data_IF_065339717661
#
_entry.id   IF_065339717661
#
_cell.length_a   1.000
_cell.length_b   1.000
_cell.length_c   1.000
_cell.angle_alpha   90.00
_cell.angle_beta   90.00
_cell.angle_gamma   90.00
#
_symmetry.space_group_name_H-M   'P 1'
#
loop_
_entity.id
_entity.type
_entity.pdbx_description
1 polymer ?
#
# COMPACT_ATOMS: atom_id res chain seq x y z
N UNK A 1 -9.58 14.73 -4.42
CA UNK A 1 -9.06 14.00 -3.28
C UNK A 1 -9.69 12.99 -3.12
N UNK A 2 -9.07 11.50 -3.02
CA UNK A 2 -10.40 10.46 -2.48
C UNK A 2 -10.95 10.29 -1.22
N UNK A 3 -11.69 9.85 -1.39
CA UNK A 3 -12.36 9.61 0.14
C UNK A 3 -11.87 8.97 0.65
N UNK A 4 -11.34 9.13 2.18
CA UNK A 4 -10.77 7.57 2.96
C UNK A 4 -11.83 6.90 4.20
N UNK A 5 -12.15 5.55 4.09
CA UNK A 5 -13.01 5.04 4.62
C UNK A 5 -12.41 4.02 5.29
N UNK A 6 -12.31 4.39 7.46
CA UNK A 6 -11.29 3.48 8.25
C UNK A 6 -12.31 2.53 8.81
N UNK A 7 -12.47 1.11 8.18
CA UNK A 7 -13.41 -0.24 8.53
C UNK A 7 -12.63 -0.37 9.64
N UNK A 8 -13.28 -0.94 10.42
CA UNK A 8 -13.45 -1.95 11.82
C UNK A 8 -14.07 -3.23 11.95
N UNK A 9 -13.42 -4.08 12.65
CA UNK A 9 -14.31 -5.28 12.87
C UNK A 9 -13.44 -6.11 14.06
N UNK A 10 -13.94 -6.84 15.02
CA UNK A 10 -13.93 -7.36 15.90
C UNK A 10 -13.13 -9.26 16.17
N UNK A 11 -12.98 -9.64 14.66
CA UNK A 11 -12.12 -10.68 14.88
C UNK A 11 -11.53 -10.58 13.05
N UNK A 12 -10.02 -10.95 13.93
CA UNK A 12 -9.00 -10.66 12.01
C UNK A 12 -9.59 -11.63 10.61
N UNK A 13 -10.46 -13.05 11.44
CA UNK A 13 -10.66 -13.95 10.36
C UNK A 13 -12.20 -13.31 9.59
N UNK A 14 -12.82 -11.90 10.51
CA UNK A 14 -13.60 -11.54 9.89
C UNK A 14 -13.59 -10.20 9.13
N UNK A 15 -12.30 -10.18 8.53
CA UNK A 15 -11.66 -9.23 7.46
C UNK A 15 -12.99 -8.63 6.92
N UNK A 16 -12.83 -7.06 6.93
CA UNK A 16 -13.87 -6.00 5.90
C UNK A 16 -14.17 -6.86 4.85
N UNK A 17 -15.49 -7.42 3.99
CA UNK A 17 -15.57 -8.22 2.61
C UNK A 17 -15.31 -7.19 1.62
N UNK A 18 -15.21 -5.92 1.88
CA UNK A 18 -14.63 -4.98 1.20
C UNK A 18 -12.71 -4.63 1.18
N UNK A 19 -12.37 -5.00 1.78
CA UNK A 19 -10.65 -5.19 1.89
C UNK A 19 -9.97 -6.48 0.99
N UNK A 20 -11.14 -7.31 0.36
CA UNK A 20 -11.00 -8.76 0.08
C UNK A 20 -9.07 -9.27 0.19
N UNK A 21 -9.21 -9.38 2.06
CA UNK A 21 -7.61 -9.81 2.44
C UNK A 21 -6.69 -8.71 2.63
N UNK A 22 -6.76 -7.79 1.30
CA UNK A 22 -5.60 -6.62 2.24
C UNK A 22 -5.41 -6.12 3.28
N UNK A 23 -4.93 -5.04 3.54
CA UNK A 23 -4.93 -3.48 4.44
C UNK A 23 -5.37 -2.54 3.83
N UNK A 24 -5.82 -2.76 2.59
CA UNK A 24 -6.55 -1.10 2.23
C UNK A 24 -6.59 -1.24 0.57
N UNK A 25 -7.52 -0.88 -0.01
CA UNK A 25 -8.46 -0.94 -1.13
C UNK A 25 -8.54 0.29 -1.60
N UNK A 26 -8.63 0.62 -2.79
CA UNK A 26 -9.28 1.60 -3.50
C UNK A 26 -10.46 0.81 -4.50
N UNK A 27 -11.20 1.54 -4.10
CA UNK A 27 -12.89 1.10 -5.11
C UNK A 27 -13.98 2.52 -5.01
N UNK A 28 -14.05 2.57 -6.69
CA UNK A 28 -15.07 3.75 -6.97
C UNK A 28 -16.43 3.42 -5.71
N UNK A 29 -16.54 4.36 -5.59
CA UNK A 29 -18.15 4.61 -4.92
C UNK A 29 -19.07 4.45 -5.91
N UNK A 30 -20.57 4.72 -5.07
CA UNK A 30 -21.93 4.31 -5.97
C UNK A 30 -21.88 5.51 -6.97
N UNK A 31 -21.14 6.62 -7.05
CA UNK A 31 -20.87 7.92 -8.07
C UNK A 31 -20.22 7.53 -8.96
N UNK A 32 -19.21 6.74 -8.77
CA UNK A 32 -17.79 6.38 -9.32
C UNK A 32 -16.66 7.42 -9.09
N UNK A 33 -16.46 7.52 -7.91
CA UNK A 33 -15.49 9.04 -7.28
C UNK A 33 -14.33 7.26 -6.38
N UNK A 34 -13.54 7.60 -6.80
CA UNK A 34 -12.24 6.90 -5.84
C UNK A 34 -12.20 7.10 -4.31
N UNK A 35 -12.40 6.01 -4.02
CA UNK A 35 -12.72 5.41 -2.25
C UNK A 35 -11.26 4.67 -1.62
N UNK A 36 -10.40 5.24 -0.77
CA UNK A 36 -9.89 4.49 -0.25
C UNK A 36 -10.06 4.25 0.86
N UNK A 37 -10.07 2.45 1.11
CA UNK A 37 -10.78 1.75 2.41
C UNK A 37 -9.58 1.11 3.33
N UNK A 38 -9.53 1.46 4.27
CA UNK A 38 -8.66 1.27 5.05
C UNK A 38 -8.51 0.36 6.47
N UNK A 39 -8.04 -0.90 6.56
CA UNK A 39 -7.80 -1.68 8.02
C UNK A 39 -7.61 -0.81 9.27
N UNK A 40 -9.06 -0.47 9.68
CA UNK A 40 -8.61 0.27 10.92
C UNK A 40 -7.78 -0.80 12.38
N UNK A 41 -8.15 -1.99 12.33
CA UNK A 41 -7.46 -2.70 12.98
C UNK A 41 -5.94 -3.53 12.81
N UNK A 42 -5.54 -3.69 11.61
CA UNK A 42 -4.82 -3.37 11.30
C UNK A 42 -3.71 -1.85 11.79
N UNK A 43 -4.27 -1.51 11.18
CA UNK A 43 -3.43 0.09 11.92
C UNK A 43 -3.48 0.49 12.99
N UNK A 44 -3.98 0.14 13.78
CA UNK A 44 -4.14 -0.18 15.40
C UNK A 44 -2.67 -1.25 15.53
N UNK A 45 -2.97 -2.10 15.51
CA UNK A 45 -1.73 -3.10 15.82
C UNK A 45 -0.73 -2.63 15.21
N UNK A 46 -0.50 -1.85 13.93
CA UNK A 46 0.88 -1.42 13.20
C UNK A 46 1.36 -0.21 13.32
N UNK A 47 0.30 0.85 13.22
CA UNK A 47 0.41 2.28 12.88
C UNK A 47 1.60 2.80 13.95
N UNK A 48 1.90 2.29 15.42
CA UNK A 48 2.81 3.14 15.91
C UNK A 48 3.85 2.85 16.30
N UNK A 49 4.63 1.52 15.34
CA UNK A 49 5.73 1.49 15.02
C UNK A 49 5.77 1.41 14.03
N UNK A 50 5.26 1.27 13.00
CA UNK A 50 5.61 2.02 11.84
C UNK A 50 5.15 3.11 10.88
N UNK A 51 4.33 3.99 11.17
CA UNK A 51 3.97 4.78 10.17
C UNK A 51 4.17 5.18 9.29
N UNK A 52 5.78 5.15 8.81
CA UNK A 52 6.15 5.12 7.13
C UNK A 52 5.26 4.08 6.33
N UNK A 53 4.63 3.15 6.94
CA UNK A 53 4.17 1.64 5.60
C UNK A 53 3.16 2.53 6.05
N UNK A 54 2.05 2.69 6.34
CA UNK A 54 0.78 3.48 6.03
C UNK A 54 0.43 4.59 5.46
N UNK A 55 1.80 5.58 5.57
CA UNK A 55 2.07 6.65 4.28
C UNK A 55 1.91 5.95 3.27
N UNK A 56 2.71 4.82 3.38
CA UNK A 56 3.14 4.40 1.99
C UNK A 56 1.67 3.57 1.19
N UNK A 57 1.36 2.43 1.97
CA UNK A 57 -0.32 1.89 1.58
C UNK A 57 -1.11 3.24 0.83
N UNK A 58 -1.18 4.70 1.26
CA UNK A 58 -2.15 5.36 1.39
C UNK A 58 -1.73 5.81 -0.37
N UNK A 59 -0.32 6.18 -0.18
CA UNK A 59 0.23 6.46 -1.81
C UNK A 59 -0.11 5.41 -2.85
N UNK A 60 0.16 3.96 -2.40
CA UNK A 60 -0.31 3.23 -3.04
C UNK A 60 -1.57 3.02 -3.29
N UNK A 61 -2.77 3.33 -3.01
CA UNK A 61 -3.92 3.15 -3.01
C UNK A 61 -4.35 4.22 -4.27
N UNK A 62 -3.68 5.99 -3.52
CA UNK A 62 -3.82 6.85 -4.65
C UNK A 62 -2.90 6.45 -6.16
N UNK A 63 -2.15 5.80 -5.95
CA UNK A 63 -1.56 5.11 -7.26
C UNK A 63 -2.47 4.48 -7.88
N UNK A 64 -3.70 3.51 -7.68
CA UNK A 64 -4.73 2.91 -7.96
C UNK A 64 -5.59 4.12 -8.42
N UNK A 65 -5.81 4.87 -7.49
CA UNK A 65 -7.22 6.03 -7.61
C UNK A 65 -6.92 6.51 -9.34
N UNK A 66 -5.41 7.34 -9.44
CA UNK A 66 -5.31 7.77 -10.31
C UNK A 66 -4.86 7.08 -11.93
N UNK A 67 -4.47 5.42 -11.76
CA UNK A 67 -4.11 4.84 -12.89
C UNK A 67 -4.95 3.06 -12.63
N UNK A 68 -6.25 3.12 -12.88
CA UNK A 68 -7.15 1.80 -11.85
C UNK A 68 -6.37 0.59 -12.56
N UNK A 69 -5.12 0.83 -14.10
CA UNK A 69 -5.16 -0.28 -14.64
C UNK A 69 -3.73 -0.70 -14.04
N UNK A 70 -2.96 0.09 -12.99
CA UNK A 70 -2.22 -0.66 -12.38
C UNK A 70 -2.15 -1.98 -11.94
N UNK A 71 -1.11 -2.90 -11.89
CA UNK A 71 -1.14 -3.77 -10.62
C UNK A 71 -0.21 -3.24 -9.43
N UNK A 72 -0.26 -4.36 -8.46
CA UNK A 72 0.21 -3.95 -7.11
C UNK A 72 1.63 -3.63 -7.36
N UNK A 73 2.51 -3.89 -8.29
CA UNK A 73 4.38 -3.29 -8.34
C UNK A 73 3.93 -2.34 -9.10
N UNK A 74 3.13 -2.24 -9.94
CA UNK A 74 2.86 -0.94 -10.57
C UNK A 74 2.69 0.46 -9.56
N UNK A 75 1.49 0.05 -8.92
CA UNK A 75 1.05 0.99 -7.41
C UNK A 75 1.93 0.91 -6.55
N UNK A 76 2.96 0.16 -6.21
CA UNK A 76 3.38 0.25 -4.90
C UNK A 76 5.08 1.05 -5.45
N UNK A 77 5.35 0.93 -6.87
CA UNK A 77 6.42 1.38 -7.74
C UNK A 77 6.05 3.01 -7.74
N UNK A 78 4.98 3.19 -8.45
CA UNK A 78 4.34 4.87 -8.53
C UNK A 78 4.15 5.56 -7.03
N UNK A 79 4.14 5.08 -5.92
CA UNK A 79 3.46 5.33 -4.21
C UNK A 79 5.16 5.53 -3.62
N UNK A 80 6.08 4.94 -4.07
CA UNK A 80 7.58 4.82 -4.26
C UNK A 80 8.00 6.08 -4.44
N UNK A 81 7.96 6.61 -6.09
CA UNK A 81 8.36 7.90 -6.70
C UNK A 81 7.48 9.09 -6.28
N UNK A 82 6.49 8.56 -6.17
CA UNK A 82 5.88 10.09 -5.64
C UNK A 82 5.98 10.58 -4.25
N UNK A 83 5.95 9.42 -3.14
CA UNK A 83 6.78 9.94 -2.26
C UNK A 83 7.83 10.07 -2.00
N UNK A 84 8.68 9.78 -2.82
CA UNK A 84 10.42 10.64 -2.73
C UNK A 84 10.12 11.75 -3.62
N UNK A 85 9.57 11.92 -4.74
CA UNK A 85 9.46 13.39 -5.46
C UNK A 85 8.86 14.59 -4.67
N UNK A 86 8.03 14.35 -3.59
CA UNK A 86 7.43 15.02 -2.34
C UNK A 86 8.64 15.16 -1.25
N UNK A 87 9.55 14.47 -1.04
CA UNK A 87 11.07 14.49 0.04
C UNK A 87 10.17 13.48 1.26
N UNK A 88 9.00 12.79 1.13
CA UNK A 88 8.68 12.01 2.06
C UNK A 88 9.40 10.77 2.35
N UNK A 89 10.25 10.36 1.30
CA UNK A 89 11.05 9.28 1.27
C UNK A 89 12.34 9.00 1.75
N UNK A 90 12.69 9.57 3.16
CA UNK A 90 13.90 9.88 3.95
C UNK A 90 14.48 8.41 4.25
N UNK A 91 15.61 8.50 4.37
CA UNK A 91 16.37 6.96 4.69
C UNK A 91 15.70 6.33 5.67
N UNK A 92 15.42 6.98 6.91
CA UNK A 92 14.92 5.85 7.70
C UNK A 92 13.35 5.66 7.58
N UNK A 93 11.94 6.32 6.70
CA UNK A 93 11.39 5.77 6.17
C UNK A 93 11.56 4.76 5.56
N UNK A 94 11.96 4.71 4.35
CA UNK A 94 12.71 4.04 3.18
C UNK A 94 13.06 2.55 4.10
N UNK A 95 13.84 2.33 5.02
CA UNK A 95 14.02 1.10 6.22
C UNK A 95 13.32 0.86 7.18
N UNK A 96 12.16 1.30 7.29
CA UNK A 96 11.12 0.84 8.24
C UNK A 96 9.82 0.51 7.03
N UNK A 97 10.06 1.12 5.70
CA UNK A 97 9.07 0.12 4.94
C UNK A 97 9.50 -1.31 3.78
N UNK A 98 11.00 -0.86 3.73
CA UNK A 98 11.85 -2.30 3.91
C UNK A 98 11.95 -3.61 4.71
N UNK A 99 11.44 -3.17 6.03
CA UNK A 99 11.67 -4.08 7.01
C UNK A 99 10.24 -4.43 6.85
N UNK A 100 9.59 -3.92 6.96
CA UNK A 100 7.83 -4.43 6.98
C UNK A 100 7.31 -5.64 5.47
N UNK A 101 8.14 -4.97 4.70
CA UNK A 101 8.01 -5.90 2.75
C UNK A 101 9.24 -7.18 3.57
N UNK A 102 10.06 -7.15 4.34
CA UNK A 102 11.17 -8.18 4.48
C UNK A 102 10.33 -9.44 5.85
N UNK A 103 9.49 -8.44 6.63
CA UNK A 103 8.67 -9.34 7.41
C UNK A 103 7.81 -10.39 6.49
N UNK A 104 7.03 -9.61 5.47
CA UNK A 104 6.13 -10.80 4.75
C UNK A 104 6.41 -11.55 4.07
N UNK A 105 6.78 -12.98 4.62
CA UNK A 105 7.22 -14.45 4.25
C UNK A 105 6.20 -14.59 3.23
N UNK A 106 5.02 -14.14 2.53
CA UNK A 106 4.03 -15.28 1.90
C UNK A 106 2.50 -13.88 1.40
N UNK A 107 2.75 -13.98 -0.05
CA UNK A 107 2.19 -12.98 -0.83
C UNK A 107 1.54 -13.36 -1.67
N UNK A 108 0.18 -13.04 -1.97
CA UNK A 108 -0.36 -13.60 -3.83
C UNK A 108 0.40 -13.31 -4.59
N UNK A 109 0.09 -13.64 -5.83
CA UNK A 109 1.40 -13.70 -6.73
C UNK A 109 1.25 -12.52 -7.72
N UNK A 110 0.30 -11.49 -7.51
CA UNK A 110 0.15 -10.33 -7.61
C UNK A 110 1.19 -9.37 -7.08
N UNK A 111 1.48 -9.77 -5.90
CA UNK A 111 2.46 -9.06 -5.34
C UNK A 111 3.97 -9.40 -5.47
N UNK A 112 4.12 -10.46 -6.41
CA UNK A 112 5.28 -10.89 -7.03
C UNK A 112 5.83 -12.47 -5.39
N UNK A 113 4.83 -12.85 -4.61
CA UNK A 113 4.77 -14.20 -4.16
C UNK A 113 5.17 -13.99 -2.62
N UNK A 114 6.46 -12.96 -2.52
CA UNK A 114 6.79 -12.79 -0.99
C UNK A 114 6.76 -11.21 -0.62
N UNK A 115 7.12 -10.84 0.29
CA UNK A 115 7.29 -9.05 0.61
C UNK A 115 8.96 -8.85 0.32
N UNK A 116 9.95 -9.92 0.21
CA UNK A 116 10.91 -9.48 0.03
C UNK A 116 11.50 -9.06 -1.52
N UNK A 117 10.21 -10.32 -2.30
CA UNK A 117 10.22 -9.86 -3.91
C UNK A 117 9.12 -8.45 -4.20
N UNK A 118 8.12 -8.74 -3.77
CA UNK A 118 7.38 -7.45 -3.72
C UNK A 118 8.15 -6.34 -3.79
N UNK A 119 8.82 -6.04 -2.51
CA UNK A 119 10.31 -5.06 -2.46
C UNK A 119 11.27 -4.34 -3.66
N UNK A 120 11.47 -5.75 -3.91
CA UNK A 120 12.24 -6.03 -5.29
C UNK A 120 12.07 -4.94 -6.19
N UNK A 121 10.97 -5.79 -6.80
CA UNK A 121 10.31 -5.41 -8.12
C UNK A 121 9.95 -4.28 -8.16
N UNK A 122 9.87 -3.07 -6.67
CA UNK A 122 9.25 -1.98 -6.87
C UNK A 122 10.65 -1.30 -6.77
N UNK A 123 11.76 -1.74 -6.54
CA UNK A 123 12.54 -1.07 -6.30
C UNK A 123 13.07 -1.22 -8.16
N UNK A 124 13.34 -1.69 -8.52
CA UNK A 124 13.53 -2.13 -10.19
C UNK A 124 12.45 -1.42 -10.91
N UNK A 125 11.41 -1.38 -10.49
CA UNK A 125 10.53 -0.36 -11.24
C UNK A 125 10.78 1.10 -10.84
N UNK A 126 10.82 1.50 -9.96
CA UNK A 126 11.51 2.78 -9.55
C UNK A 126 12.83 3.90 -10.06
N UNK A 127 13.42 2.33 -10.17
CA UNK A 127 15.14 2.91 -10.77
C UNK A 127 15.10 3.18 -12.28
N UNK A 128 13.82 2.23 -12.79
CA UNK A 128 13.88 2.51 -14.35
C UNK A 128 12.96 4.09 -14.86
N UNK A 129 12.05 4.21 -13.79
CA UNK A 129 11.65 5.57 -13.89
C UNK A 129 12.70 6.87 -13.96
N UNK A 130 13.73 6.96 -13.89
CA UNK A 130 14.60 7.58 -13.50
C UNK A 130 15.58 7.43 -14.64
N UNK A 131 16.30 6.63 -15.51
CA UNK A 131 16.54 7.15 -16.98
C UNK A 131 15.96 7.77 -17.97
#
# INVERSE_FOLDING_TARGET
>A
MATEIWVNYTDIKDRHPELGRAVAVMRPDAQGWPTIILDAEAFKRTGKGTPAIWDFVYFHECAHAQQPQLGEIGANCAAYVDMERRGLMSYHRYKEIEAVHLSMMSLPMEYGGSGPQFWHQTLQCAKKGKE
#
